data_IF_282659582347
#
_entry.id   IF_282659582347
#
_cell.length_a   1.000
_cell.length_b   1.000
_cell.length_c   1.000
_cell.angle_alpha   90.00
_cell.angle_beta   90.00
_cell.angle_gamma   90.00
#
_symmetry.space_group_name_H-M   'P 1'
#
loop_
_entity.id
_entity.type
_entity.pdbx_description
1 polymer ?
#
# COMPACT_ATOMS: atom_id res chain seq x y z
N UNK A 1 19.16 9.41 -4.48
CA UNK A 1 17.71 9.51 -5.45
C UNK A 1 17.46 10.74 -5.91
N UNK A 2 17.32 11.53 -6.99
CA UNK A 2 16.34 13.07 -6.86
C UNK A 2 15.58 13.69 -5.92
N UNK A 3 14.99 14.28 -5.37
CA UNK A 3 14.31 14.73 -4.06
C UNK A 3 12.90 15.01 -5.36
N UNK A 4 11.70 14.33 -5.12
CA UNK A 4 10.67 14.11 -5.98
C UNK A 4 10.23 15.57 -5.53
N UNK A 5 9.69 15.98 -6.70
CA UNK A 5 8.77 17.58 -6.52
C UNK A 5 7.51 17.53 -6.51
N UNK A 6 6.77 18.19 -5.80
CA UNK A 6 5.77 18.26 -5.50
C UNK A 6 4.31 17.70 -6.54
N UNK A 7 4.64 18.31 -7.55
CA UNK A 7 4.05 17.22 -8.54
C UNK A 7 3.97 15.77 -9.04
N UNK A 8 5.59 15.75 -9.08
CA UNK A 8 5.76 14.30 -9.27
C UNK A 8 4.95 13.41 -8.34
N UNK A 9 5.30 14.00 -6.88
CA UNK A 9 4.66 13.28 -5.55
C UNK A 9 2.90 12.77 -6.13
N UNK A 10 2.53 13.85 -6.35
CA UNK A 10 0.69 13.80 -6.40
C UNK A 10 0.80 13.05 -7.38
N UNK A 11 1.18 13.43 -8.69
CA UNK A 11 1.01 12.29 -10.04
C UNK A 11 1.38 11.31 -9.68
N UNK A 12 1.99 10.54 -8.80
CA UNK A 12 2.33 9.03 -7.85
C UNK A 12 1.74 8.47 -7.24
N UNK A 13 0.85 9.89 -6.64
CA UNK A 13 -0.14 9.12 -5.39
C UNK A 13 -1.41 8.66 -6.38
N UNK A 14 -2.07 9.66 -7.14
CA UNK A 14 -3.17 9.23 -8.21
C UNK A 14 -3.08 8.12 -9.03
N UNK A 15 -2.05 8.12 -9.55
CA UNK A 15 -1.94 7.14 -10.49
C UNK A 15 -1.99 5.78 -9.69
N UNK A 16 -1.46 5.46 -8.55
CA UNK A 16 -1.12 4.32 -7.91
C UNK A 16 -2.72 4.36 -7.19
N UNK A 17 -2.95 5.11 -6.47
CA UNK A 17 -4.42 5.03 -6.27
C UNK A 17 -5.02 4.40 -6.98
N UNK A 18 -5.99 4.85 -8.32
CA UNK A 18 -6.44 4.19 -9.53
C UNK A 18 -5.99 3.32 -9.79
N UNK A 19 -4.72 2.81 -9.90
CA UNK A 19 -3.99 1.27 -10.23
C UNK A 19 -4.55 0.52 -8.63
N UNK A 20 -4.43 0.48 -7.79
CA UNK A 20 -5.07 -0.07 -6.67
C UNK A 20 -6.26 -0.42 -6.94
N UNK A 21 -7.51 0.63 -6.76
CA UNK A 21 -8.71 0.52 -7.44
C UNK A 21 -9.06 -0.84 -8.71
N UNK A 22 -8.41 -0.82 -9.70
CA UNK A 22 -8.21 -1.81 -10.99
C UNK A 22 -7.75 -3.16 -10.54
N UNK A 23 -6.67 -2.86 -9.60
CA UNK A 23 -6.19 -4.75 -9.08
C UNK A 23 -6.76 -4.94 -8.08
N UNK A 24 -7.64 -4.17 -7.40
CA UNK A 24 -8.73 -4.58 -5.96
C UNK A 24 -9.69 -5.07 -6.96
N UNK A 25 -10.68 -4.76 -8.07
CA UNK A 25 -11.52 -4.95 -8.55
C UNK A 25 -11.45 -6.08 -9.60
N UNK A 26 -10.08 -6.74 -10.20
CA UNK A 26 -9.68 -7.56 -11.13
C UNK A 26 -9.81 -8.71 -10.24
N UNK A 27 -8.58 -9.36 -8.66
CA UNK A 27 -8.56 -9.68 -7.82
C UNK A 27 -10.28 -10.24 -7.23
N UNK A 28 -11.09 -9.25 -7.29
CA UNK A 28 -12.53 -9.82 -6.21
C UNK A 28 -12.88 -10.52 -7.54
N UNK A 29 -13.05 -10.52 -8.71
CA UNK A 29 -13.86 -10.61 -9.84
C UNK A 29 -13.53 -12.51 -10.49
N UNK A 30 -11.74 -12.50 -10.03
CA UNK A 30 -11.39 -13.24 -10.63
C UNK A 30 -9.89 -14.03 -9.40
N UNK A 31 -9.95 -14.07 -8.19
CA UNK A 31 -9.24 -14.55 -7.14
C UNK A 31 -8.10 -15.50 -7.90
N UNK A 32 -7.05 -15.21 -8.09
CA UNK A 32 -5.91 -16.19 -8.67
C UNK A 32 -4.78 -15.96 -7.97
N UNK A 33 -3.79 -16.88 -8.26
CA UNK A 33 -2.22 -16.63 -7.60
C UNK A 33 -1.39 -15.41 -7.91
N UNK A 34 -1.99 -15.28 -9.26
CA UNK A 34 -1.31 -13.73 -10.15
C UNK A 34 -1.84 -12.57 -9.66
N UNK A 35 -3.08 -12.34 -9.42
CA UNK A 35 -4.03 -10.95 -9.42
C UNK A 35 -3.90 -11.14 -7.54
N UNK A 36 -3.37 -12.28 -6.95
CA UNK A 36 -3.24 -11.85 -5.22
C UNK A 36 -1.78 -11.84 -5.44
N UNK A 37 -0.55 -11.72 -5.97
CA UNK A 37 0.62 -11.27 -5.94
C UNK A 37 1.08 -9.29 -5.97
N UNK A 38 -0.05 -9.89 -7.50
CA UNK A 38 -0.44 -8.24 -7.79
C UNK A 38 -0.95 -7.30 -6.88
N UNK A 39 -1.81 -7.70 -6.12
CA UNK A 39 -2.70 -6.55 -5.15
C UNK A 39 -1.34 -6.58 -4.08
N UNK A 40 -0.67 -7.95 -3.67
CA UNK A 40 0.39 -7.04 -2.43
C UNK A 40 1.62 -6.01 -2.63
N UNK A 41 1.93 -6.66 -3.99
CA UNK A 41 2.43 -5.45 -4.58
C UNK A 41 1.98 -4.20 -4.57
N UNK A 42 1.12 -3.86 -5.21
CA UNK A 42 0.44 -2.84 -5.30
C UNK A 42 -0.10 -2.06 -3.92
N UNK A 43 -0.50 -2.79 -3.36
CA UNK A 43 -0.88 -2.57 -1.72
C UNK A 43 0.95 -1.70 -1.13
N UNK A 44 1.70 -2.54 -1.58
CA UNK A 44 2.97 -2.04 -0.35
C UNK A 44 3.79 -1.01 -1.58
N UNK A 45 3.17 -0.84 -2.94
CA UNK A 45 3.48 0.65 -3.40
C UNK A 45 3.43 2.05 -2.98
N UNK A 46 2.03 1.52 -2.18
CA UNK A 46 1.46 2.70 -1.62
C UNK A 46 1.92 3.72 -0.62
N UNK A 47 3.35 2.72 0.37
CA UNK A 47 3.65 3.32 1.32
C UNK A 47 4.82 4.55 1.11
N UNK A 48 5.69 4.60 0.09
CA UNK A 48 6.90 5.48 -0.72
C UNK A 48 6.13 6.65 -0.69
N UNK A 49 5.05 6.60 -1.01
CA UNK A 49 4.19 7.78 -1.64
C UNK A 49 3.94 8.30 -0.38
N UNK A 50 2.81 7.71 0.60
CA UNK A 50 2.51 8.23 1.90
C UNK A 50 4.29 8.59 2.72
N UNK A 51 5.02 7.94 2.99
CA UNK A 51 6.21 8.60 3.06
C UNK A 51 6.58 10.24 2.39
N UNK A 52 6.83 10.40 1.18
CA UNK A 52 6.86 11.32 0.21
C UNK A 52 5.81 12.51 0.75
N UNK A 53 4.70 12.25 0.83
CA UNK A 53 3.25 13.06 1.16
C UNK A 53 3.27 13.52 2.83
N UNK A 54 4.00 12.67 3.37
CA UNK A 54 4.60 13.04 5.06
C UNK A 54 5.51 14.00 5.11
N UNK A 55 6.52 13.74 4.55
CA UNK A 55 7.68 15.04 4.39
C UNK A 55 7.08 16.13 3.41
N UNK A 56 6.28 16.07 2.68
CA UNK A 56 6.05 17.26 1.75
C UNK A 56 4.42 18.04 2.75
N UNK A 57 3.71 17.44 3.35
CA UNK A 57 2.62 17.90 3.80
C UNK A 57 2.40 17.40 5.26
N UNK A 58 3.17 17.01 6.40
CA UNK A 58 3.57 16.81 7.61
C UNK A 58 2.13 17.47 8.33
N UNK A 59 1.24 18.20 7.97
CA UNK A 59 0.19 18.31 8.77
C UNK A 59 -1.22 17.73 8.50
N UNK A 60 -0.85 17.03 7.34
CA UNK A 60 -1.84 16.15 6.63
C UNK A 60 -1.84 14.99 7.17
N UNK A 61 -0.46 14.36 6.97
CA UNK A 61 -0.38 12.64 7.26
C UNK A 61 1.26 12.92 8.23
N UNK A 62 1.13 11.79 8.86
CA UNK A 62 2.01 11.50 9.93
C UNK A 62 2.45 9.73 9.58
N UNK A 63 3.61 9.73 9.84
CA UNK A 63 4.70 8.55 9.89
C UNK A 63 3.81 7.89 11.54
N UNK A 64 3.39 6.93 11.52
CA UNK A 64 3.23 6.77 13.35
C UNK A 64 4.55 5.37 13.68
N UNK A 65 5.19 6.01 14.10
CA UNK A 65 6.21 5.25 15.44
C UNK A 65 5.25 4.17 16.14
N UNK A 66 5.64 3.00 15.83
CA UNK A 66 5.43 1.79 16.61
C UNK A 66 6.35 2.02 17.82
N UNK A 67 6.12 1.35 18.67
CA UNK A 67 6.55 0.81 19.84
C UNK A 67 7.46 -0.24 19.78
N UNK A 68 8.67 -0.49 19.19
CA UNK A 68 9.62 -1.56 18.63
C UNK A 68 9.85 -2.82 20.01
N UNK A 69 9.18 -3.85 19.89
CA UNK A 69 8.98 -5.26 20.51
C UNK A 69 9.88 -6.06 19.21
N UNK A 70 11.05 -5.90 19.39
CA UNK A 70 11.85 -6.46 18.21
C UNK A 70 11.49 -6.28 16.79
N UNK A 71 12.52 -5.75 16.51
CA UNK A 71 13.75 -5.51 15.40
C UNK A 71 13.32 -5.99 13.90
N UNK A 72 12.48 -5.81 13.19
CA UNK A 72 11.99 -5.80 11.52
C UNK A 72 11.06 -5.07 11.19
N UNK A 73 12.03 -4.28 9.98
CA UNK A 73 11.26 -3.64 8.93
C UNK A 73 10.75 -2.01 8.68
N UNK A 74 10.82 -1.62 7.80
CA UNK A 74 10.57 0.09 7.98
C UNK A 74 8.71 0.29 8.59
N UNK A 75 8.47 0.93 9.16
CA UNK A 75 6.98 1.11 9.63
C UNK A 75 6.00 1.69 8.54
N UNK A 76 5.60 0.45 7.86
CA UNK A 76 4.62 1.43 7.44
C UNK A 76 3.22 1.62 8.03
N UNK A 77 3.16 2.29 8.73
CA UNK A 77 2.21 2.72 9.33
C UNK A 77 2.33 4.42 9.20
N UNK A 78 1.16 4.58 8.99
CA UNK A 78 0.75 6.17 8.80
C UNK A 78 -1.11 6.62 8.90
N UNK A 79 -0.82 7.97 9.12
CA UNK A 79 -2.11 8.28 10.15
C UNK A 79 -2.61 9.93 9.19
N UNK A 80 -3.94 9.79 9.09
CA UNK A 80 -4.12 11.32 8.58
C UNK A 80 -4.57 11.96 10.13
N UNK A 81 -4.33 13.69 9.80
CA UNK A 81 -4.14 14.03 11.37
C UNK A 81 -5.69 14.62 11.87
N UNK A 82 -6.05 14.73 10.16
CA UNK A 82 -7.96 15.23 10.74
C UNK A 82 -8.82 14.28 10.76
N UNK A 83 -8.74 13.29 10.33
CA UNK A 83 -9.42 11.96 9.69
C UNK A 83 -9.59 11.18 10.93
N UNK A 84 -9.44 10.57 11.88
CA UNK A 84 -9.44 9.48 12.96
C UNK A 84 -9.28 7.94 11.93
N UNK A 85 -8.14 7.98 11.30
CA UNK A 85 -8.23 6.55 9.92
C UNK A 85 -6.72 6.53 9.85
N UNK A 86 -6.21 5.25 10.22
CA UNK A 86 -4.58 4.98 9.90
C UNK A 86 -4.64 3.58 8.64
N UNK A 87 -3.65 3.63 8.25
CA UNK A 87 -3.18 2.17 7.48
C UNK A 87 -1.76 2.16 8.60
N UNK A 88 -1.98 0.42 8.20
CA UNK A 88 -0.52 -0.20 8.62
C UNK A 88 -0.88 -1.45 8.04
N UNK A 89 0.70 -2.02 7.87
CA UNK A 89 0.41 -3.18 7.01
C UNK A 89 0.85 -4.26 8.28
N UNK A 90 0.06 -5.52 7.65
CA UNK A 90 0.49 -6.80 8.56
C UNK A 90 1.74 -7.67 8.42
N UNK A 91 2.28 -8.00 9.92
CA UNK A 91 3.66 -8.48 9.45
C UNK A 91 3.90 -9.36 8.29
N UNK A 92 2.93 -10.32 8.21
CA UNK A 92 2.40 -11.83 7.54
C UNK A 92 2.94 -10.99 5.68
N UNK A 93 2.38 -9.78 5.42
CA UNK A 93 2.03 -9.40 4.11
C UNK A 93 3.36 -8.86 3.86
N UNK A 94 4.13 -8.32 4.60
CA UNK A 94 5.09 -7.38 4.44
C UNK A 94 6.12 -8.84 4.34
N UNK A 95 6.04 -9.99 4.70
CA UNK A 95 6.96 -11.14 4.57
C UNK A 95 6.73 -11.52 3.28
N UNK A 96 5.11 -11.92 2.59
CA UNK A 96 4.78 -12.03 1.30
C UNK A 96 5.61 -11.15 0.66
N UNK A 97 5.74 -9.93 0.43
CA UNK A 97 5.93 -8.83 -0.50
C UNK A 97 7.64 -8.94 -0.46
N UNK A 98 8.58 -9.23 0.66
CA UNK A 98 9.81 -8.97 0.78
C UNK A 98 9.72 -10.52 0.34
N UNK A 99 9.41 -11.67 0.19
CA UNK A 99 10.07 -12.58 -0.75
C UNK A 99 9.93 -12.47 -1.91
N UNK A 100 8.56 -11.75 -2.46
CA UNK A 100 8.20 -11.37 -3.97
C UNK A 100 9.56 -10.54 -4.66
N UNK A 101 9.50 -9.54 -4.03
CA UNK A 101 10.98 -8.62 -4.20
C UNK A 101 11.92 -8.83 -4.01
N UNK A 102 12.45 -9.23 -3.17
CA UNK A 102 13.82 -9.76 -2.70
C UNK A 102 14.23 -11.54 -3.20
N UNK A 103 15.44 -11.45 -4.50
CA UNK A 103 16.01 -12.52 -4.82
C UNK A 103 16.79 -13.32 -3.76
N UNK A 104 16.72 -14.06 -3.09
CA UNK A 104 17.19 -15.29 -2.39
C UNK A 104 18.57 -14.80 -1.68
N UNK A 105 19.11 -13.33 -1.05
CA UNK A 105 19.94 -12.85 -0.19
C UNK A 105 18.95 -11.97 0.91
N UNK A 106 18.77 -13.37 1.67
CA UNK A 106 18.01 -13.42 3.10
C UNK A 106 18.67 -13.92 4.44
N UNK A 107 18.47 -13.75 5.02
CA UNK A 107 19.37 -14.53 6.40
C UNK A 107 17.86 -15.85 6.65
N UNK A 108 18.60 -16.82 6.53
CA UNK A 108 18.28 -17.84 6.58
C UNK A 108 17.17 -18.18 6.92
N UNK A 109 16.86 -17.51 8.31
CA UNK A 109 15.95 -18.24 9.16
C UNK A 109 14.45 -17.26 8.81
N UNK A 110 14.96 -15.47 8.02
CA UNK A 110 13.73 -14.60 7.77
C UNK A 110 13.40 -15.28 6.59
N UNK A 111 14.36 -15.72 5.96
CA UNK A 111 13.88 -16.75 4.55
C UNK A 111 12.92 -17.49 4.58
N UNK A 112 13.21 -18.54 5.70
CA UNK A 112 12.47 -19.61 5.80
C UNK A 112 10.37 -19.27 6.52
N UNK A 113 10.65 -18.19 7.14
CA UNK A 113 9.66 -17.63 7.80
C UNK A 113 8.34 -17.42 6.29
N UNK A 114 9.53 -15.82 5.81
CA UNK A 114 8.87 -15.08 4.19
C UNK A 114 8.19 -16.62 3.41
N UNK A 115 8.98 -17.40 3.55
CA UNK A 115 8.58 -18.60 2.39
C UNK A 115 7.06 -19.03 2.91
N UNK A 116 6.88 -19.73 4.14
CA UNK A 116 5.97 -19.94 4.96
C UNK A 116 4.69 -19.22 4.85
N UNK A 117 5.09 -17.90 5.01
CA UNK A 117 3.33 -17.28 4.75
C UNK A 117 2.90 -17.13 3.58
N UNK A 118 3.96 -16.65 2.52
CA UNK A 118 3.64 -17.05 0.97
C UNK A 118 2.99 -18.39 0.22
N UNK A 119 3.59 -19.34 1.13
CA UNK A 119 3.39 -20.93 0.30
C UNK A 119 1.57 -21.42 1.10
N UNK A 120 1.35 -20.11 1.99
CA UNK A 120 0.28 -20.35 2.96
C UNK A 120 -0.93 -19.64 1.88
N UNK A 121 -0.73 -18.56 1.82
CA UNK A 121 -1.26 -17.55 1.36
C UNK A 121 -2.11 -18.33 -0.22
N UNK A 122 -0.73 -18.81 -1.18
CA UNK A 122 -1.13 -19.57 -2.28
C UNK A 122 -1.89 -20.94 -2.04
N UNK A 123 -1.62 -21.32 -0.96
CA UNK A 123 -2.19 -22.78 -0.89
C UNK A 123 -3.99 -22.16 -0.61
N UNK A 124 -4.40 -21.07 0.41
CA UNK A 124 -5.63 -20.60 0.79
C UNK A 124 -6.17 -20.25 -0.80
N UNK A 125 -5.97 -19.49 -1.47
CA UNK A 125 -6.24 -18.96 -2.86
C UNK A 125 -6.60 -20.27 -3.59
N UNK A 126 -5.65 -21.55 -3.81
CA UNK A 126 -5.90 -22.63 -4.69
C UNK A 126 -6.84 -23.44 -4.18
N UNK A 127 -6.94 -23.16 -2.63
CA UNK A 127 -8.16 -24.22 -2.24
C UNK A 127 -9.56 -23.27 -2.18
N UNK A 128 -9.56 -22.47 -2.87
CA UNK A 128 -10.61 -21.36 -2.89
C UNK A 128 -11.46 -21.16 -1.47
N UNK A 129 -10.88 -21.26 -0.34
CA UNK A 129 -10.88 -20.91 0.94
C UNK A 129 -10.47 -19.32 1.54
N UNK A 130 -11.36 -18.97 2.65
CA UNK A 130 -11.30 -17.25 2.68
C UNK A 130 -10.14 -17.93 3.73
N UNK A 131 -8.98 -17.95 3.99
CA UNK A 131 -8.15 -18.06 5.09
C UNK A 131 -7.64 -16.81 5.88
N UNK A 132 -7.01 -17.19 6.92
CA UNK A 132 -6.38 -15.86 7.83
C UNK A 132 -5.41 -15.20 6.61
N UNK A 133 -4.90 -15.34 5.84
CA UNK A 133 -3.58 -14.31 4.82
C UNK A 133 -4.47 -13.60 3.82
N UNK A 134 -6.04 -14.69 3.10
CA UNK A 134 -6.62 -13.60 1.68
C UNK A 134 -7.08 -13.25 3.07
N UNK A 135 -7.95 -13.20 4.07
CA UNK A 135 -8.57 -12.03 5.11
C UNK A 135 -7.78 -10.86 5.16
N UNK A 136 -6.83 -10.58 5.67
CA UNK A 136 -5.46 -9.70 5.88
C UNK A 136 -5.61 -9.35 4.57
N UNK A 137 -5.39 -9.95 3.67
CA UNK A 137 -4.74 -9.45 2.19
C UNK A 137 -6.13 -8.52 2.13
N UNK A 138 -7.47 -8.46 1.97
CA UNK A 138 -8.61 -8.21 1.61
C UNK A 138 -8.99 -6.66 2.24
N UNK A 139 -8.82 -7.30 3.96
CA UNK A 139 -8.95 -6.17 4.42
C UNK A 139 -7.68 -4.82 4.40
N UNK A 140 -6.62 -5.49 4.38
CA UNK A 140 -5.67 -4.35 4.33
C UNK A 140 -5.65 -3.61 2.68
N UNK A 141 -6.29 -4.20 1.44
CA UNK A 141 -6.54 -3.52 0.81
C UNK A 141 -7.61 -2.59 0.68
N UNK A 142 -8.68 -3.17 1.26
CA UNK A 142 -10.00 -2.04 1.74
C UNK A 142 -9.26 -0.71 2.09
N UNK A 143 -8.63 -0.91 3.87
CA UNK A 143 -8.05 -0.02 4.09
C UNK A 143 -7.24 1.38 3.53
N UNK A 144 -6.48 0.43 3.04
CA UNK A 144 -5.39 1.32 2.02
C UNK A 144 -6.35 1.71 0.83
N UNK A 145 -7.59 1.69 0.11
CA UNK A 145 -7.96 2.44 -0.56
C UNK A 145 -8.78 3.30 -0.33
N UNK A 146 -9.42 2.68 1.42
CA UNK A 146 -10.00 4.04 2.48
C UNK A 146 -9.33 5.14 2.45
N UNK A 147 -8.14 4.72 3.03
CA UNK A 147 -7.09 5.69 3.25
C UNK A 147 -6.86 6.83 2.10
N UNK A 148 -6.40 6.51 1.21
CA UNK A 148 -6.56 7.12 -0.46
C UNK A 148 -7.25 8.37 -0.60
N UNK A 149 -8.99 7.71 -0.07
CA UNK A 149 -9.78 8.32 -0.36
C UNK A 149 -10.06 9.80 0.13
N UNK A 150 -9.55 9.27 1.59
CA UNK A 150 -9.14 10.07 2.22
C UNK A 150 -8.55 11.12 2.68
N UNK A 151 -7.45 10.86 2.10
CA UNK A 151 -6.02 11.70 1.76
C UNK A 151 -6.41 12.35 0.30
N UNK A 152 -7.35 11.97 -0.41
CA UNK A 152 -7.41 12.93 -1.78
C UNK A 152 -8.33 13.93 -0.76
N UNK A 153 -9.46 13.75 -0.38
CA UNK A 153 -10.43 14.25 0.28
C UNK A 153 -9.14 15.62 0.67
N UNK A 154 -8.65 15.41 2.05
CA UNK A 154 -7.61 16.49 2.48
C UNK A 154 -7.01 17.18 1.93
N UNK A 155 -6.25 16.34 0.57
CA UNK A 155 -4.82 17.35 -0.86
C UNK A 155 -6.06 18.00 -1.12
N UNK A 156 -7.67 17.83 -1.20
CA UNK A 156 -8.68 18.77 -2.23
C UNK A 156 -8.52 20.34 -1.21
N UNK A 157 -8.45 19.63 0.13
CA UNK A 157 -9.06 20.62 0.64
C UNK A 157 -7.46 21.76 1.18
N UNK A 158 -6.46 21.01 1.04
CA UNK A 158 -5.07 22.17 1.27
C UNK A 158 -4.57 22.43 0.25
N UNK A 159 -5.16 22.38 -1.18
CA UNK A 159 -4.37 23.10 -2.38
C UNK A 159 -5.93 23.79 -2.66
N UNK A 160 -6.80 23.62 -2.44
CA UNK A 160 -8.12 24.46 -2.69
C UNK A 160 -8.75 23.96 -4.59
N UNK A 161 -7.87 22.96 -4.90
CA UNK A 161 -8.46 22.49 -6.04
C UNK A 161 -8.32 20.92 -6.22
N UNK A 162 -9.25 20.57 -7.13
CA UNK A 162 -8.85 19.05 -7.67
C UNK A 162 -7.18 19.37 -8.25
N UNK A 163 -6.66 18.39 -7.74
CA UNK A 163 -5.47 17.92 -9.31
C UNK A 163 -5.95 17.31 -9.84
N UNK A 164 -6.13 15.75 -9.30
CA UNK A 164 -6.67 14.88 -10.29
C UNK A 164 -6.69 16.16 -11.90
N UNK A 165 -8.19 16.38 -11.54
CA UNK A 165 -8.58 17.24 -12.49
C UNK A 165 -8.11 18.08 -13.53
N UNK A 166 -6.96 18.58 -12.95
CA UNK A 166 -6.01 19.20 -13.58
C UNK A 166 -4.88 18.66 -14.35
N UNK A 167 -4.45 17.52 -14.27
CA UNK A 167 -3.57 16.63 -15.06
C UNK A 167 -4.11 16.26 -15.78
N UNK A 168 -5.72 15.91 -15.94
CA UNK A 168 -6.64 15.59 -16.85
C UNK A 168 -6.95 16.75 -18.23
N UNK A 169 -6.73 18.33 -17.91
CA UNK A 169 -6.82 19.46 -18.55
C UNK A 169 -5.48 19.63 -19.13
N UNK A 170 -4.17 19.50 -18.24
CA UNK A 170 -3.11 19.48 -18.91
C UNK A 170 -2.72 18.33 -19.65
N UNK A 171 -3.12 17.15 -19.50
CA UNK A 171 -3.14 16.34 -20.93
C UNK A 171 -3.67 16.29 -22.23
N UNK A 172 -4.84 17.17 -22.23
CA UNK A 172 -5.41 17.48 -23.35
C UNK A 172 -5.31 18.56 -24.14
N UNK A 173 -4.07 19.39 -23.55
CA UNK A 173 -4.27 20.87 -24.13
C UNK A 173 -2.65 21.20 -24.57
#
# INVERSE_FOLDING_TARGET
>A
MKEKNEHEILFFFYSQADFLEEVWAEYKRSPAKLSCLNLVNWIFAAFPIYEDISKLLPSVISKTKQAFENGHDPDFSYELKKVDINVKTPSELVSIHKRVSESKQTDKKKSLQNSKYFWNLQKEIQEGRKGPLVISLEETAKSIIRFNNELELELIEHYGFNFRKKLNIDIIS
#
